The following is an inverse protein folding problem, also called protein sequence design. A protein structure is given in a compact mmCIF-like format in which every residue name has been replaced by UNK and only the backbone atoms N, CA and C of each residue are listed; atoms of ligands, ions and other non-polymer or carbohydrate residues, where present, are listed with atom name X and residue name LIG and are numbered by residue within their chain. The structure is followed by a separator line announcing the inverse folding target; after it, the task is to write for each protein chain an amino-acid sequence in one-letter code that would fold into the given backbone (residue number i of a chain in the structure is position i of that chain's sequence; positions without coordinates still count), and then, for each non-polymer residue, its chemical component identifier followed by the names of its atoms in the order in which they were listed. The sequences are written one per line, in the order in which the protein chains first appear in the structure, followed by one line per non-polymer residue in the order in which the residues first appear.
data_IF_852336230242
#
_entry.id   IF_852336230242
#
_cell.length_a   1.000
_cell.length_b   1.000
_cell.length_c   1.000
_cell.angle_alpha   90.00
_cell.angle_beta   90.00
_cell.angle_gamma   90.00
#
_symmetry.space_group_name_H-M   'P 1'
#
loop_
_entity.id
_entity.type
_entity.pdbx_description
1 polymer ?
#
# COMPACT_ATOMS: atom_id res chain seq x y z
N UNK A 1 -28.69 -2.81 13.12
CA UNK A 1 -27.14 -2.91 13.51
C UNK A 1 -27.56 -3.37 14.89
N UNK A 2 -27.21 -4.64 15.36
CA UNK A 2 -27.44 -5.30 16.91
C UNK A 2 -26.75 -4.24 17.81
N UNK A 3 -27.39 -4.55 18.95
CA UNK A 3 -26.19 -3.62 19.99
C UNK A 3 -24.90 -4.47 20.37
N UNK A 4 -24.34 -5.33 20.14
CA UNK A 4 -23.23 -6.35 19.97
C UNK A 4 -22.26 -5.51 18.93
N UNK A 5 -22.53 -5.13 18.11
CA UNK A 5 -21.94 -4.96 16.87
C UNK A 5 -20.96 -3.18 17.34
N UNK A 6 -21.78 -2.37 18.17
CA UNK A 6 -21.77 -1.14 18.21
C UNK A 6 -20.68 -1.53 19.44
N UNK A 7 -21.05 -2.39 20.67
CA UNK A 7 -19.54 -2.52 21.80
C UNK A 7 -18.61 -3.16 21.36
N UNK A 8 -18.36 -3.93 20.27
CA UNK A 8 -17.03 -4.05 19.20
C UNK A 8 -16.40 -3.14 19.08
N UNK A 9 -17.26 -2.30 18.12
CA UNK A 9 -16.83 -1.07 17.64
C UNK A 9 -15.82 -0.22 18.31
N UNK A 10 -16.74 0.27 19.79
CA UNK A 10 -16.54 1.34 20.65
C UNK A 10 -14.72 0.54 21.34
N UNK A 11 -15.12 -0.89 21.69
CA UNK A 11 -13.62 -1.61 22.18
C UNK A 11 -12.48 -1.30 21.08
N UNK A 12 -12.55 -1.92 20.03
CA UNK A 12 -11.80 -1.65 18.90
C UNK A 12 -10.75 -0.14 19.24
N UNK A 13 -11.99 0.71 19.05
CA UNK A 13 -11.30 2.18 18.73
C UNK A 13 -10.82 2.22 20.34
N UNK A 14 -11.02 2.36 21.51
CA UNK A 14 -10.25 2.08 23.10
C UNK A 14 -9.08 1.94 22.91
N UNK A 15 -9.14 0.52 22.31
CA UNK A 15 -8.02 -0.87 22.28
C UNK A 15 -6.55 0.06 21.46
N UNK A 16 -6.97 0.60 20.18
CA UNK A 16 -6.58 1.11 19.46
C UNK A 16 -6.20 2.82 19.94
N UNK A 17 -6.96 3.42 21.24
CA UNK A 17 -6.60 4.59 21.27
C UNK A 17 -5.07 4.02 22.33
N UNK A 18 -5.72 2.93 23.32
CA UNK A 18 -4.31 2.44 24.45
C UNK A 18 -3.24 2.31 23.58
N UNK A 19 -2.95 1.64 22.35
CA UNK A 19 -2.05 1.53 21.67
C UNK A 19 -1.24 2.73 21.12
N UNK A 20 -2.37 3.40 20.40
CA UNK A 20 -1.56 4.84 19.61
C UNK A 20 -1.39 6.20 20.14
N UNK A 21 -2.48 6.24 21.02
CA UNK A 21 -2.99 7.39 21.61
C UNK A 21 -4.08 8.01 21.13
N UNK A 22 -4.55 9.08 22.02
CA UNK A 22 -5.21 9.93 21.40
C UNK A 22 -5.42 10.82 20.66
N UNK A 23 -5.78 11.57 19.69
CA UNK A 23 -5.37 12.55 19.13
C UNK A 23 -5.12 13.92 19.75
N UNK A 24 -4.79 14.20 20.65
CA UNK A 24 -3.71 15.24 21.15
C UNK A 24 -2.76 14.54 21.30
N UNK A 25 -2.70 13.11 22.16
CA UNK A 25 -1.28 12.58 22.18
C UNK A 25 -0.64 12.20 20.88
N UNK A 26 -1.38 12.05 19.73
CA UNK A 26 -0.83 11.75 18.44
C UNK A 26 0.06 13.75 17.95
N UNK A 27 -0.72 13.89 17.93
CA UNK A 27 -0.97 15.42 18.01
C UNK A 27 0.71 15.99 18.45
N UNK A 28 1.00 15.89 19.76
CA UNK A 28 1.92 16.24 20.54
C UNK A 28 3.25 15.73 19.72
N UNK A 29 3.05 14.35 19.50
CA UNK A 29 4.09 13.67 19.24
C UNK A 29 4.98 14.24 18.29
N UNK A 30 4.06 14.25 16.91
CA UNK A 30 3.84 14.64 15.64
C UNK A 30 5.01 16.07 15.60
N UNK A 31 4.30 17.27 16.43
CA UNK A 31 5.13 18.50 17.04
C UNK A 31 6.42 18.18 17.65
N UNK A 32 6.57 17.13 18.66
CA UNK A 32 7.94 16.81 18.63
C UNK A 32 8.95 16.78 17.83
N UNK A 33 8.39 15.66 16.73
CA UNK A 33 9.56 15.52 15.54
C UNK A 33 9.82 16.40 14.93
N UNK A 34 8.60 17.72 14.57
CA UNK A 34 8.77 18.72 13.78
C UNK A 34 9.76 19.70 14.56
N UNK A 35 9.64 19.88 15.74
CA UNK A 35 10.61 20.68 16.49
C UNK A 35 12.01 20.00 16.02
N UNK A 36 12.29 18.66 16.70
CA UNK A 36 13.70 18.44 16.38
C UNK A 36 14.00 18.21 14.96
N UNK A 37 12.94 18.40 13.91
CA UNK A 37 13.75 18.41 12.64
C UNK A 37 14.24 19.77 12.42
N UNK A 38 13.42 21.11 13.27
CA UNK A 38 14.00 22.25 13.09
C UNK A 38 15.19 23.01 13.55
N UNK A 39 15.36 21.78 14.54
CA UNK A 39 17.08 21.86 14.79
C UNK A 39 17.94 21.55 14.66
N UNK A 40 18.15 20.35 13.74
CA UNK A 40 18.84 19.55 13.66
C UNK A 40 19.40 19.79 12.04
N UNK A 41 19.69 21.10 11.95
CA UNK A 41 20.16 22.08 10.47
C UNK A 41 22.21 21.74 11.12
N UNK A 42 22.41 20.50 10.29
CA UNK A 42 24.10 20.37 10.71
C UNK A 42 24.62 20.90 8.92
N UNK A 43 25.58 21.72 9.10
CA UNK A 43 25.96 23.23 7.96
C UNK A 43 25.45 22.75 6.79
N UNK A 44 25.38 21.33 5.93
CA UNK A 44 25.40 21.34 4.20
C UNK A 44 24.17 19.91 4.65
N UNK A 45 23.64 19.91 5.68
CA UNK A 45 22.23 18.61 5.73
C UNK A 45 20.97 19.62 6.55
N UNK A 46 19.83 18.77 5.70
CA UNK A 46 18.73 18.97 6.95
C UNK A 46 17.95 17.54 6.93
N UNK A 47 17.88 17.16 7.72
CA UNK A 47 17.62 16.01 8.60
C UNK A 47 15.96 16.06 9.02
N UNK A 48 15.70 15.37 8.10
CA UNK A 48 13.97 15.59 8.11
C UNK A 48 13.37 13.60 8.97
N UNK A 49 12.96 13.96 9.66
CA UNK A 49 12.26 12.67 10.55
C UNK A 49 11.21 12.41 9.91
N UNK A 50 10.76 11.10 9.63
CA UNK A 50 9.80 10.54 8.80
C UNK A 50 9.09 9.02 8.83
N UNK A 51 8.56 8.67 8.62
CA UNK A 51 8.00 7.04 8.91
C UNK A 51 6.99 7.21 9.95
N UNK A 52 6.61 5.76 10.66
CA UNK A 52 5.54 5.29 11.61
C UNK A 52 5.84 6.51 12.88
N UNK A 53 6.97 6.34 13.19
CA UNK A 53 6.84 7.32 14.91
C UNK A 53 6.87 8.85 14.14
N UNK A 54 7.50 9.51 13.29
CA UNK A 54 7.10 11.09 13.13
C UNK A 54 5.50 11.42 12.20
N UNK A 55 5.25 10.18 11.78
CA UNK A 55 3.57 10.36 11.64
C UNK A 55 2.92 10.30 12.72
N UNK A 56 3.16 9.55 14.00
CA UNK A 56 2.65 10.01 15.52
C UNK A 56 1.93 8.60 15.73
N UNK A 57 2.64 7.60 14.99
CA UNK A 57 2.36 6.20 15.23
C UNK A 57 3.30 5.35 15.47
N UNK A 58 3.76 5.17 16.98
CA UNK A 58 4.15 5.12 17.94
C UNK A 58 4.08 3.37 18.02
N UNK A 59 3.93 2.49 17.05
CA UNK A 59 3.90 1.08 17.07
C UNK A 59 4.78 0.52 17.47
N UNK A 60 4.68 -0.98 18.83
CA UNK A 60 6.09 -1.35 19.07
C UNK A 60 6.80 -2.19 18.00
N UNK A 61 7.79 -2.11 17.87
CA UNK A 61 9.08 -2.12 16.92
C UNK A 61 8.81 -1.23 15.78
N UNK A 62 8.46 -0.43 15.73
CA UNK A 62 8.74 0.81 14.96
C UNK A 62 9.88 1.41 15.02
N UNK A 63 10.81 1.51 13.79
CA UNK A 63 12.18 2.52 13.47
C UNK A 63 12.21 3.47 13.26
N UNK A 64 12.79 4.39 13.89
CA UNK A 64 13.58 5.87 13.49
C UNK A 64 13.65 6.05 11.91
N UNK A 65 12.79 6.66 11.45
CA UNK A 65 13.00 6.77 9.76
C UNK A 65 13.91 8.76 9.58
N UNK A 66 14.86 8.56 8.96
CA UNK A 66 15.31 9.69 8.90
C UNK A 66 15.67 10.26 7.39
N UNK A 67 15.29 11.49 6.54
CA UNK A 67 15.53 11.83 5.27
C UNK A 67 16.70 12.54 5.53
N UNK A 68 17.56 12.71 5.22
CA UNK A 68 19.40 13.36 5.50
C UNK A 68 19.40 14.11 4.23
N UNK A 69 19.12 15.45 4.02
CA UNK A 69 18.98 16.51 2.34
C UNK A 69 20.07 16.67 2.59
N UNK A 70 21.10 16.31 1.40
CA UNK A 70 22.55 17.18 0.75
C UNK A 70 22.14 18.92 0.12
N UNK A 71 22.24 19.79 0.60
CA UNK A 71 22.19 21.19 0.33
C UNK A 71 23.41 21.63 -0.81
N UNK A 72 24.74 20.70 -0.91
CA UNK A 72 25.61 21.31 -1.78
C UNK A 72 25.29 20.85 -3.35
N UNK A 73 24.70 20.28 -3.09
CA UNK A 73 24.07 19.55 -4.59
C UNK A 73 22.17 20.35 -4.84
N UNK A 74 21.80 20.77 -5.90
CA UNK A 74 20.45 21.06 -6.25
C UNK A 74 20.35 20.52 -7.19
N UNK A 75 18.95 19.60 -7.39
CA UNK A 75 18.63 18.89 -8.57
C UNK A 75 17.40 19.54 -9.28
N UNK A 76 17.71 19.80 -10.45
CA UNK A 76 16.37 20.47 -11.51
C UNK A 76 15.97 19.26 -12.20
N UNK A 77 14.39 19.62 -12.75
CA UNK A 77 14.01 19.14 -13.37
C UNK A 77 14.31 19.06 -14.75
N UNK A 78 14.41 19.97 -15.50
CA UNK A 78 15.41 20.81 -16.72
C UNK A 78 16.06 21.70 -16.61
N UNK A 79 16.95 22.11 -17.52
CA UNK A 79 18.20 22.96 -17.56
C UNK A 79 17.67 24.15 -17.57
N UNK A 80 16.42 24.34 -18.28
CA UNK A 80 15.82 26.03 -18.57
C UNK A 80 15.73 26.36 -16.57
N UNK A 81 15.70 25.64 -15.58
CA UNK A 81 15.21 26.45 -14.81
C UNK A 81 16.41 26.23 -13.88
N UNK A 82 17.87 26.20 -14.04
CA UNK A 82 18.92 26.32 -13.61
C UNK A 82 19.44 27.68 -13.35
N UNK A 83 19.33 28.65 -11.82
CA UNK A 83 19.60 29.59 -11.32
C UNK A 83 21.12 29.78 -11.51
N UNK A 84 21.64 30.70 -12.09
CA UNK A 84 23.02 30.77 -12.58
C UNK A 84 23.80 31.77 -11.03
N UNK A 85 22.90 31.86 -10.36
CA UNK A 85 23.35 32.67 -8.70
C UNK A 85 23.80 31.70 -7.81
N UNK A 86 23.18 30.48 -7.48
CA UNK A 86 23.14 29.72 -6.86
C UNK A 86 24.84 29.18 -6.18
N UNK A 87 25.05 29.01 -5.13
CA UNK A 87 26.10 28.30 -4.84
C UNK A 87 26.72 26.64 -4.80
N UNK A 88 25.06 26.32 -5.13
CA UNK A 88 24.80 24.53 -5.18
C UNK A 88 25.33 24.21 -6.95
N UNK A 89 26.05 23.31 -6.62
CA UNK A 89 26.56 22.31 -7.88
C UNK A 89 25.02 21.88 -8.37
N UNK A 90 25.02 22.47 -9.75
CA UNK A 90 23.32 22.45 -10.28
C UNK A 90 23.80 20.41 -10.95
N UNK A 91 22.71 20.19 -11.13
CA UNK A 91 22.27 18.60 -11.51
C UNK A 91 21.09 18.92 -12.08
N UNK A 92 20.97 18.28 -13.19
CA UNK A 92 19.18 17.80 -14.00
C UNK A 92 18.78 16.69 -14.17
N UNK A 93 17.72 16.37 -13.75
CA UNK A 93 17.03 14.72 -14.13
C UNK A 93 17.25 14.08 -15.69
N UNK A 94 17.83 13.18 -15.86
CA UNK A 94 17.47 12.40 -16.79
C UNK A 94 16.84 11.36 -17.19
N UNK A 95 15.48 11.23 -17.05
CA UNK A 95 14.43 10.32 -17.46
C UNK A 95 15.02 9.37 -18.50
N UNK A 96 15.49 9.28 -19.72
CA UNK A 96 15.86 8.73 -20.63
C UNK A 96 16.30 6.90 -20.06
N UNK A 97 15.37 6.29 -20.34
CA UNK A 97 16.04 4.33 -20.60
C UNK A 97 15.79 4.62 -19.02
N UNK A 98 15.16 5.34 -17.96
CA UNK A 98 14.72 4.33 -17.12
C UNK A 98 13.00 4.46 -16.87
N UNK A 99 12.88 3.41 -15.70
CA UNK A 99 11.70 2.81 -15.60
C UNK A 99 10.67 4.08 -14.20
N UNK A 100 9.17 4.10 -14.92
CA UNK A 100 9.06 4.79 -13.88
C UNK A 100 8.74 5.06 -12.16
N UNK A 101 9.41 6.12 -11.74
CA UNK A 101 9.81 6.57 -10.18
C UNK A 101 11.45 6.68 -10.23
N UNK A 102 11.88 6.29 -10.86
CA UNK A 102 13.58 6.53 -11.13
C UNK A 102 14.14 7.33 -12.28
N UNK A 103 14.75 7.92 -11.96
CA UNK A 103 15.90 9.01 -12.74
C UNK A 103 17.52 8.82 -13.07
N UNK A 104 17.82 9.03 -13.72
CA UNK A 104 19.37 9.20 -13.64
C UNK A 104 19.58 10.78 -13.35
N UNK A 105 21.01 10.97 -12.77
CA UNK A 105 21.27 12.64 -12.58
C UNK A 105 22.61 12.84 -12.99
N UNK A 106 22.20 13.88 -13.96
CA UNK A 106 23.27 14.37 -14.82
C UNK A 106 23.87 15.88 -14.52
N UNK A 107 24.96 15.84 -14.39
CA UNK A 107 25.60 17.41 -13.62
C UNK A 107 25.22 17.88 -15.08
N UNK A 108 24.85 19.23 -14.75
CA UNK A 108 24.91 20.33 -16.08
C UNK A 108 25.65 20.80 -16.17
N UNK A 109 26.37 21.91 -14.95
CA UNK A 109 27.52 22.56 -14.97
C UNK A 109 28.98 22.14 -14.26
N UNK A 110 30.31 22.66 -14.37
CA UNK A 110 30.60 22.30 -13.59
C UNK A 110 31.07 23.08 -12.37
N UNK A 111 30.23 24.14 -11.97
CA UNK A 111 30.66 24.50 -10.91
C UNK A 111 30.74 24.17 -10.07
N UNK A 112 31.47 24.22 -8.83
CA UNK A 112 30.83 24.01 -7.15
C UNK A 112 31.57 22.44 -7.05
N UNK A 113 32.14 21.90 -7.66
CA UNK A 113 32.06 20.50 -7.63
C UNK A 113 32.75 19.67 -7.08
N UNK A 114 33.62 20.16 -6.41
CA UNK A 114 34.73 19.71 -5.55
C UNK A 114 33.89 18.89 -4.12
N UNK A 115 32.63 19.27 -3.90
CA UNK A 115 32.88 18.11 -2.97
C UNK A 115 31.80 16.73 -3.76
N UNK A 116 31.60 16.93 -4.77
CA UNK A 116 30.54 15.27 -5.43
C UNK A 116 31.85 14.70 -6.55
N UNK A 117 32.93 15.29 -6.63
CA UNK A 117 33.71 14.24 -7.32
C UNK A 117 33.97 13.13 -7.23
N UNK A 118 33.96 12.42 -6.28
CA UNK A 118 33.95 10.88 -5.72
C UNK A 118 32.46 10.32 -5.93
N UNK A 119 31.88 10.86 -6.39
CA UNK A 119 30.41 10.24 -6.72
C UNK A 119 30.03 9.97 -8.27
N UNK A 120 30.93 10.81 -9.39
CA UNK A 120 30.65 10.86 -10.36
C UNK A 120 31.21 9.64 -11.15
N UNK A 121 30.19 9.43 -12.80
CA UNK A 121 31.17 8.26 -13.24
C UNK A 121 30.35 8.80 -14.98
N UNK A 122 31.32 8.67 -15.96
CA UNK A 122 30.91 8.89 -17.39
C UNK A 122 30.60 8.23 -18.16
N UNK A 123 29.15 8.27 -18.55
CA UNK A 123 28.59 7.67 -19.45
C UNK A 123 28.54 8.35 -20.94
N UNK A 124 28.90 7.58 -22.27
CA UNK A 124 28.83 8.15 -23.05
C UNK A 124 29.12 9.66 -23.42
N UNK A 125 30.23 10.14 -22.84
CA UNK A 125 31.12 11.45 -23.13
C UNK A 125 29.94 12.27 -21.71
N UNK A 126 29.11 12.18 -21.40
CA UNK A 126 28.16 12.34 -20.35
C UNK A 126 28.83 12.46 -18.56
N UNK A 127 28.70 13.30 -17.76
CA UNK A 127 29.00 13.42 -16.49
C UNK A 127 27.26 12.97 -15.67
N UNK A 128 27.65 11.75 -15.00
CA UNK A 128 26.12 11.59 -13.76
C UNK A 128 26.45 11.68 -12.89
N UNK A 129 25.59 11.47 -11.74
CA UNK A 129 25.85 11.17 -10.31
C UNK A 129 25.18 9.55 -9.87
N UNK A 130 26.55 9.01 -9.68
CA UNK A 130 26.49 7.73 -9.63
C UNK A 130 25.79 7.15 -8.03
N UNK A 131 24.28 6.67 -7.79
CA UNK A 131 23.78 6.50 -6.97
C UNK A 131 24.31 5.83 -5.69
N UNK A 132 25.31 4.55 -6.49
CA UNK A 132 26.32 3.64 -5.77
C UNK A 132 27.38 4.05 -5.35
N UNK A 133 28.27 4.96 -6.63
CA UNK A 133 28.93 6.11 -5.51
C UNK A 133 29.00 6.81 -4.35
N UNK A 134 27.55 7.39 -4.48
CA UNK A 134 26.84 8.14 -3.45
C UNK A 134 26.64 7.52 -2.73
N UNK A 135 26.57 5.96 -2.44
CA UNK A 135 26.15 5.40 -1.30
C UNK A 135 27.89 4.90 -0.66
N UNK A 136 28.55 4.46 -1.11
CA UNK A 136 29.59 3.75 -0.93
C UNK A 136 30.66 4.96 -0.40
N UNK A 137 30.87 6.09 -1.01
CA UNK A 137 31.56 7.38 -0.24
C UNK A 137 31.05 7.97 1.17
N UNK A 138 29.51 8.15 0.82
CA UNK A 138 29.11 8.74 1.88
C UNK A 138 29.16 7.90 3.19
N UNK A 139 29.23 6.74 3.53
CA UNK A 139 28.96 5.65 4.58
C UNK A 139 29.99 5.47 4.48
N UNK A 140 30.08 5.54 5.85
CA UNK A 140 31.48 4.43 7.15
C UNK A 140 31.46 3.40 6.83
N UNK A 141 32.27 2.51 7.03
CA UNK A 141 32.47 1.18 7.18
C UNK A 141 31.86 0.08 7.92
N UNK A 142 31.03 0.57 8.66
CA UNK A 142 30.46 -0.57 9.82
C UNK A 142 29.00 -0.12 9.81
N UNK A 143 28.23 0.54 8.72
CA UNK A 143 27.10 0.60 9.02
C UNK A 143 26.71 -0.49 7.81
N UNK A 144 25.49 -0.67 8.37
CA UNK A 144 24.17 -1.81 7.60
C UNK A 144 23.71 -1.09 6.42
N UNK A 145 23.74 -1.57 5.49
CA UNK A 145 23.06 -1.07 3.87
C UNK A 145 21.54 -2.15 3.83
N UNK A 146 20.44 -1.36 3.75
CA UNK A 146 19.14 -2.13 3.55
C UNK A 146 18.57 -0.97 2.51
N UNK A 147 18.40 -1.48 1.26
CA UNK A 147 17.97 -0.37 0.26
C UNK A 147 18.33 0.59 -0.38
N UNK A 148 17.54 2.01 -0.21
CA UNK A 148 18.31 3.44 0.17
C UNK A 148 18.64 3.83 1.75
N UNK A 149 18.81 3.12 2.95
CA UNK A 149 19.07 3.29 4.06
C UNK A 149 20.06 2.62 4.50
N UNK A 150 20.31 3.50 5.54
CA UNK A 150 21.34 2.82 6.32
C UNK A 150 21.31 2.72 7.71
N UNK A 151 22.10 1.86 8.41
CA UNK A 151 21.55 1.56 10.07
C UNK A 151 22.75 1.37 10.77
N UNK A 152 23.07 1.59 11.83
CA UNK A 152 24.42 0.92 12.61
C UNK A 152 23.62 -0.48 13.38
N UNK A 153 24.86 -1.29 12.98
CA UNK A 153 24.58 -2.72 13.25
C UNK A 153 23.68 -2.83 15.31
N UNK A 154 22.32 -3.58 15.06
CA UNK A 154 21.85 -3.15 15.95
C UNK A 154 20.73 -2.03 16.97
N UNK A 155 20.69 -0.96 15.96
CA UNK A 155 20.34 0.42 16.32
C UNK A 155 18.93 0.02 15.22
N UNK A 156 17.99 0.96 16.23
CA UNK A 156 16.70 1.11 15.41
C UNK A 156 16.51 2.34 14.37
N UNK A 157 17.12 3.13 13.99
CA UNK A 157 17.50 4.01 13.22
C UNK A 157 17.73 3.85 11.49
N UNK A 158 17.05 3.99 10.80
CA UNK A 158 17.43 4.21 9.55
C UNK A 158 17.02 5.94 8.61
N UNK A 159 18.50 5.44 8.21
CA UNK A 159 18.88 7.24 7.47
C UNK A 159 19.00 6.94 6.05
N UNK A 160 18.11 7.42 5.19
CA UNK A 160 18.01 7.58 3.94
C UNK A 160 18.99 9.16 3.74
N UNK A 161 19.87 8.53 2.80
CA UNK A 161 20.73 10.37 2.39
C UNK A 161 19.93 10.70 1.08
N UNK A 162 19.73 11.91 0.89
CA UNK A 162 18.64 12.13 -0.39
C UNK A 162 19.48 13.48 -1.28
N UNK A 163 19.08 13.53 -2.22
CA UNK A 163 19.43 14.81 -3.10
C UNK A 163 18.03 15.26 -3.07
N UNK A 164 17.69 16.57 -3.31
CA UNK A 164 16.33 17.60 -3.29
C UNK A 164 16.38 18.15 -4.83
N UNK A 165 15.13 18.22 -4.98
CA UNK A 165 14.37 18.90 -6.22
C UNK A 165 12.92 19.75 -5.64
N UNK A 166 13.47 21.56 -5.69
CA UNK A 166 12.22 22.42 -4.81
C UNK A 166 11.12 22.01 -5.68
N UNK A 167 10.97 21.58 -6.78
CA UNK A 167 10.05 21.86 -7.95
C UNK A 167 9.48 21.01 -7.81
N UNK A 168 7.81 20.59 -8.09
CA UNK A 168 7.11 19.51 -8.23
C UNK A 168 7.27 18.93 -9.91
N UNK A 169 7.93 17.82 -10.11
CA UNK A 169 8.23 17.21 -11.10
C UNK A 169 6.77 16.69 -12.32
N UNK A 170 6.99 17.03 -13.45
CA UNK A 170 6.07 16.93 -14.45
C UNK A 170 5.80 15.56 -14.77
N UNK A 171 6.60 14.38 -14.15
CA UNK A 171 6.11 12.81 -13.77
C UNK A 171 4.86 13.33 -13.03
N UNK A 172 4.94 13.92 -11.98
CA UNK A 172 4.26 13.92 -11.00
C UNK A 172 2.80 14.68 -11.15
N UNK A 173 2.67 15.74 -12.30
CA UNK A 173 1.78 16.56 -12.85
C UNK A 173 0.13 16.07 -12.47
N UNK A 174 0.56 15.18 -12.75
CA UNK A 174 -1.00 14.71 -12.90
C UNK A 174 -1.94 14.50 -11.62
N UNK A 175 -1.09 14.21 -10.43
CA UNK A 175 -1.55 14.31 -9.07
C UNK A 175 -2.05 15.16 -8.91
N UNK A 176 -1.54 16.55 -9.17
CA UNK A 176 -2.27 17.92 -8.82
C UNK A 176 -3.70 17.99 -9.30
N UNK A 177 -4.04 17.43 -10.66
CA UNK A 177 -5.26 18.04 -11.17
C UNK A 177 -5.92 16.34 -11.04
N UNK A 178 -5.44 15.55 -10.44
CA UNK A 178 -6.78 14.25 -10.53
C UNK A 178 -7.77 14.65 -9.86
N UNK A 179 -9.13 13.98 -10.21
CA UNK A 179 -10.69 14.10 -9.87
C UNK A 179 -10.48 13.43 -8.69
N UNK A 180 -11.42 13.92 -7.45
CA UNK A 180 -11.43 13.44 -6.33
C UNK A 180 -12.85 14.15 -5.50
N UNK A 181 -13.01 13.33 -4.42
CA UNK A 181 -14.42 13.68 -3.61
C UNK A 181 -14.21 15.03 -3.11
N UNK A 182 -13.45 14.91 -1.73
CA UNK A 182 -12.92 16.44 -0.70
C UNK A 182 -11.62 16.58 -0.36
N UNK A 183 -10.83 15.33 -0.08
CA UNK A 183 -9.70 15.50 0.11
C UNK A 183 -8.58 14.66 -0.56
N UNK A 184 -7.48 15.57 -0.62
CA UNK A 184 -6.34 16.65 -0.12
C UNK A 184 -7.73 17.89 -0.75
N UNK A 185 -8.01 19.04 -0.16
CA UNK A 185 -8.16 20.11 -1.15
C UNK A 185 -7.22 20.61 -1.35
N UNK A 186 -7.83 21.74 -2.43
CA UNK A 186 -6.59 23.09 -3.26
C UNK A 186 -5.18 23.23 -1.75
N UNK A 187 -5.81 24.14 -0.63
CA UNK A 187 -4.86 24.09 0.12
C UNK A 187 -3.89 23.09 0.47
N UNK A 188 -4.18 22.17 0.91
CA UNK A 188 -3.16 21.38 1.10
C UNK A 188 -2.33 20.09 -0.04
N UNK A 189 -3.08 20.73 -1.02
CA UNK A 189 -2.14 20.57 -3.01
C UNK A 189 -1.57 21.24 -2.69
N UNK A 190 -1.29 22.53 -2.56
CA UNK A 190 -0.70 23.52 -2.63
C UNK A 190 0.11 23.65 -1.57
N UNK A 191 0.19 23.27 -0.89
CA UNK A 191 1.32 22.57 0.60
C UNK A 191 2.17 21.78 -0.12
N UNK A 192 1.35 20.63 -0.45
CA UNK A 192 2.26 19.13 -0.59
C UNK A 192 3.14 19.77 -1.84
N UNK A 193 2.98 20.19 -3.11
CA UNK A 193 3.95 20.95 -4.42
C UNK A 193 4.74 21.28 -3.89
N UNK A 194 4.78 22.21 -2.45
CA UNK A 194 5.44 22.80 -2.19
C UNK A 194 7.08 22.46 -1.44
N UNK A 195 6.47 21.11 -0.97
CA UNK A 195 7.57 20.38 -0.54
C UNK A 195 8.54 19.93 -1.61
N UNK A 196 8.22 19.53 -2.91
CA UNK A 196 9.29 19.65 -3.87
C UNK A 196 9.38 17.60 -3.90
N UNK A 197 10.19 16.86 -4.24
CA UNK A 197 10.77 16.11 -4.43
C UNK A 197 12.32 15.54 -4.44
N UNK A 198 12.14 14.22 -3.38
CA UNK A 198 13.44 13.63 -3.14
C UNK A 198 13.79 12.67 -4.19
N UNK A 199 15.44 12.42 -4.10
CA UNK A 199 16.15 11.32 -4.42
C UNK A 199 16.85 10.34 -3.63
N UNK A 200 16.83 9.17 -3.49
CA UNK A 200 17.01 8.40 -2.79
C UNK A 200 18.18 7.07 -3.44
N UNK A 201 19.26 7.18 -3.15
CA UNK A 201 20.47 6.83 -3.96
C UNK A 201 20.06 4.76 -4.11
N UNK A 202 18.85 4.65 -4.75
CA UNK A 202 18.89 3.19 -5.13
C UNK A 202 18.52 3.21 -6.36
N UNK A 203 18.93 2.40 -7.10
CA UNK A 203 18.34 1.96 -8.74
C UNK A 203 17.50 0.74 -8.56
N UNK A 204 16.89 1.09 -10.03
CA UNK A 204 15.74 0.06 -10.44
C UNK A 204 16.45 -1.34 -10.52
N UNK A 205 16.07 -2.17 -10.03
CA UNK A 205 16.81 -3.61 -9.56
C UNK A 205 16.74 -4.39 -11.01
N UNK A 206 17.85 -5.02 -11.80
CA UNK A 206 17.97 -5.24 -13.05
C UNK A 206 17.93 -4.36 -14.22
N UNK A 207 18.08 -3.28 -13.65
CA UNK A 207 18.13 -2.21 -14.61
C UNK A 207 19.93 -2.29 -15.47
N UNK A 208 20.02 -1.69 -16.82
CA UNK A 208 21.55 -1.64 -16.95
C UNK A 208 22.05 -0.95 -16.47
N UNK A 209 21.60 0.63 -16.06
CA UNK A 209 22.10 1.16 -15.19
C UNK A 209 21.62 1.91 -13.83
N UNK A 210 21.31 0.39 -13.01
CA UNK A 210 21.11 0.51 -11.56
C UNK A 210 22.00 1.20 -10.70
N UNK A 211 23.24 1.25 -10.95
CA UNK A 211 24.41 2.19 -10.22
C UNK A 211 24.31 3.41 -10.37
N UNK A 212 23.56 4.03 -11.72
CA UNK A 212 23.51 5.02 -12.10
C UNK A 212 22.09 5.81 -11.46
N UNK A 213 21.00 5.14 -11.27
CA UNK A 213 19.74 5.29 -11.60
C UNK A 213 19.26 5.79 -9.61
N UNK A 214 18.86 6.49 -9.48
CA UNK A 214 17.97 7.26 -8.45
C UNK A 214 16.51 6.79 -8.14
N UNK A 215 16.10 6.53 -7.30
CA UNK A 215 14.67 6.33 -7.18
C UNK A 215 13.59 8.10 -6.44
N UNK A 216 12.55 8.27 -7.26
CA UNK A 216 11.96 8.89 -7.26
C UNK A 216 11.34 8.84 -5.23
N UNK A 217 11.19 10.02 -4.52
CA UNK A 217 10.85 10.15 -3.30
C UNK A 217 10.13 11.11 -2.91
N UNK A 218 8.82 10.99 -2.29
CA UNK A 218 7.38 11.82 -2.14
C UNK A 218 7.60 11.94 -0.67
N UNK A 219 8.60 11.44 0.47
CA UNK A 219 8.03 11.18 1.58
C UNK A 219 8.16 12.60 2.31
N UNK A 220 8.43 13.72 2.31
CA UNK A 220 7.80 14.92 2.79
C UNK A 220 6.30 15.54 1.88
N UNK A 221 5.88 15.10 1.00
CA UNK A 221 4.63 15.17 0.45
C UNK A 221 3.73 14.20 1.17
N UNK A 222 4.27 12.93 1.62
CA UNK A 222 3.24 11.85 1.85
C UNK A 222 3.01 12.64 3.97
N UNK A 223 4.15 13.08 4.41
CA UNK A 223 4.14 13.21 5.65
C UNK A 223 3.11 14.97 5.72
N UNK A 224 3.04 15.30 4.91
CA UNK A 224 1.95 16.12 4.78
C UNK A 224 0.69 15.79 4.92
N UNK A 225 0.65 14.63 4.03
CA UNK A 225 -0.51 13.79 3.43
C UNK A 225 -1.31 13.53 4.76
N UNK A 226 -0.58 12.44 5.51
CA UNK A 226 -0.58 12.13 6.68
C UNK A 226 -0.79 12.61 7.95
N UNK A 227 -0.05 14.02 7.73
CA UNK A 227 -0.41 14.64 9.37
C UNK A 227 -2.06 15.29 8.66
N UNK A 228 -2.68 15.66 7.86
CA UNK A 228 -3.99 16.10 7.47
C UNK A 228 -5.17 14.89 7.78
N UNK A 229 -4.81 13.86 8.49
CA UNK A 229 -5.82 12.41 8.24
C UNK A 229 -6.17 13.03 9.91
N UNK A 230 -7.88 12.64 9.74
CA UNK A 230 -8.45 12.58 10.82
C UNK A 230 -8.12 12.02 11.80
N UNK A 231 -8.00 11.83 12.84
CA UNK A 231 -7.62 10.80 13.98
C UNK A 231 -8.48 9.63 13.63
N UNK A 232 -9.24 8.99 13.67
CA UNK A 232 -9.89 7.93 12.71
C UNK A 232 -9.28 7.67 11.96
N UNK A 233 -8.91 8.04 10.61
CA UNK A 233 -8.28 8.05 9.73
C UNK A 233 -6.88 7.28 10.14
N UNK A 234 -6.06 8.05 10.55
CA UNK A 234 -4.95 7.51 11.61
C UNK A 234 -5.02 6.24 12.44
N UNK A 235 -6.03 5.66 13.16
CA UNK A 235 -5.88 4.77 13.63
C UNK A 235 -6.11 3.40 12.60
N UNK A 236 -6.99 3.62 11.54
CA UNK A 236 -7.29 3.03 10.25
C UNK A 236 -5.74 2.16 9.74
N UNK A 237 -5.11 3.43 9.61
CA UNK A 237 -3.70 2.92 9.03
C UNK A 237 -2.90 2.56 10.17
N UNK A 238 -3.29 2.32 11.79
CA UNK A 238 -2.21 1.98 12.59
C UNK A 238 -2.65 0.37 12.99
N UNK A 239 -4.55 -0.08 12.84
CA UNK A 239 -4.59 -1.30 12.05
C UNK A 239 -4.81 -2.25 11.14
N UNK A 240 -4.41 -1.36 10.07
CA UNK A 240 -3.74 -2.19 8.82
C UNK A 240 -1.92 -2.77 9.38
N UNK A 241 -1.75 -1.53 9.92
CA UNK A 241 -0.52 -2.02 9.88
C UNK A 241 0.15 -3.23 11.53
N UNK A 242 -0.88 -2.94 12.26
CA UNK A 242 -0.48 -4.04 13.20
C UNK A 242 -1.32 -5.33 13.20
N UNK A 243 -2.30 -5.12 11.85
CA UNK A 243 -2.38 -6.60 10.88
C UNK A 243 -1.21 -6.90 10.26
N UNK A 244 -0.61 -6.36 9.42
CA UNK A 244 0.14 -6.96 8.47
C UNK A 244 1.64 -7.26 9.08
N UNK A 245 1.84 -6.79 10.19
CA UNK A 245 3.20 -7.08 11.24
C UNK A 245 2.66 -8.68 11.53
N UNK A 246 1.44 -8.92 12.45
CA UNK A 246 0.94 -9.97 13.51
C UNK A 246 0.45 -10.68 12.92
N UNK A 247 -0.10 -10.51 11.67
CA UNK A 247 -0.78 -12.00 10.89
C UNK A 247 -0.17 -12.18 9.67
N UNK A 248 0.26 -11.05 8.80
CA UNK A 248 0.54 -11.22 7.47
C UNK A 248 1.90 -11.62 7.63
N UNK A 249 3.54 -10.98 8.35
CA UNK A 249 4.48 -10.84 7.88
C UNK A 249 5.20 -12.37 8.17
N UNK A 250 4.35 -12.84 9.33
CA UNK A 250 4.51 -14.09 9.73
C UNK A 250 4.31 -15.18 8.54
N UNK A 251 3.24 -15.00 8.05
CA UNK A 251 3.19 -15.97 6.56
C UNK A 251 3.68 -15.63 5.72
N UNK A 252 3.76 -14.57 5.12
CA UNK A 252 4.37 -14.31 3.87
C UNK A 252 5.30 -13.38 3.51
N UNK A 253 6.16 -13.48 4.58
CA UNK A 253 7.15 -12.63 4.50
C UNK A 253 6.86 -10.95 4.20
N UNK A 254 7.74 -10.49 3.55
CA UNK A 254 8.34 -9.26 2.87
C UNK A 254 7.44 -8.87 1.77
N UNK A 255 6.54 -9.86 1.12
CA UNK A 255 5.61 -9.29 -0.13
C UNK A 255 4.98 -7.82 -0.09
N UNK A 256 4.60 -7.41 1.38
CA UNK A 256 3.49 -6.52 1.38
C UNK A 256 4.28 -5.79 2.51
N UNK A 257 3.96 -4.84 2.42
CA UNK A 257 5.06 -3.89 3.51
C UNK A 257 4.30 -2.49 3.55
N UNK A 258 4.34 -2.20 4.40
CA UNK A 258 3.87 -0.82 5.20
C UNK A 258 3.63 0.44 4.36
N UNK A 259 4.35 0.81 3.52
CA UNK A 259 4.33 1.57 2.26
C UNK A 259 2.53 1.49 1.20
N UNK A 260 2.71 0.04 0.84
CA UNK A 260 1.40 0.01 0.09
C UNK A 260 0.15 -0.20 0.98
N UNK A 261 0.01 -0.36 2.25
CA UNK A 261 -0.96 0.31 3.28
C UNK A 261 -1.41 1.49 3.03
N UNK A 262 -0.67 2.38 2.77
CA UNK A 262 -0.22 3.83 3.22
C UNK A 262 -1.06 4.49 1.74
N UNK A 263 -0.22 3.65 0.90
CA UNK A 263 -0.87 4.47 -0.98
C UNK A 263 -2.21 3.85 -0.62
N UNK A 264 -2.74 3.36 -0.40
CA UNK A 264 -3.87 2.57 -0.73
C UNK A 264 -4.86 3.69 0.69
N UNK A 265 -4.29 3.88 1.29
CA UNK A 265 -5.54 4.39 2.32
C UNK A 265 -5.74 6.01 1.68
N UNK A 266 -4.61 6.23 1.40
CA UNK A 266 -4.75 7.50 0.54
C UNK A 266 -5.52 7.96 -0.95
N UNK A 267 -5.72 6.65 -1.90
CA UNK A 267 -6.05 6.55 -2.91
C UNK A 267 -7.95 6.53 -2.00
N UNK A 268 -8.00 5.75 -1.20
CA UNK A 268 -9.70 5.72 -0.19
C UNK A 268 -9.78 6.67 0.20
N UNK A 269 -8.85 7.60 0.60
CA UNK A 269 -9.37 9.24 1.28
C UNK A 269 -9.92 9.91 0.16
N UNK A 270 -8.95 9.80 -1.15
CA UNK A 270 -9.47 10.71 -1.82
C UNK A 270 -10.84 10.49 -2.29
N UNK A 271 -11.02 9.24 -2.28
CA UNK A 271 -12.44 8.83 -2.77
C UNK A 271 -13.57 8.64 -2.12
N UNK A 272 -13.32 8.93 -0.91
CA UNK A 272 -14.55 9.38 0.64
C UNK A 272 -14.40 10.78 0.95
N UNK A 273 -15.79 10.80 1.70
CA UNK A 273 -16.33 11.83 1.57
C UNK A 273 -15.93 12.36 3.39
N UNK A 274 -15.98 13.58 3.96
CA UNK A 274 -14.87 13.82 5.12
C UNK A 274 -15.87 13.94 6.01
N UNK A 275 -17.33 13.68 5.84
CA UNK A 275 -18.45 13.23 6.71
C UNK A 275 -17.93 11.55 6.96
N UNK A 276 -17.29 11.08 5.73
CA UNK A 276 -17.15 9.17 6.77
C UNK A 276 -16.06 9.52 7.96
N UNK A 277 -15.45 10.04 8.11
CA UNK A 277 -14.02 10.09 8.77
C UNK A 277 -14.07 10.89 10.54
N UNK A 278 -15.29 11.69 10.32
CA UNK A 278 -15.64 12.11 11.62
C UNK A 278 -16.38 11.61 12.68
N UNK A 279 -16.10 11.21 14.12
CA UNK A 279 -17.39 11.25 14.88
C UNK A 279 -18.19 12.09 15.43
N UNK A 280 -19.16 11.86 15.00
CA UNK A 280 -20.07 13.31 15.50
C UNK A 280 -20.45 14.04 16.49
N UNK A 281 -19.49 14.65 16.78
CA UNK A 281 -19.75 15.23 18.51
C UNK A 281 -20.89 15.99 18.43
N UNK A 282 -21.67 16.82 17.74
CA UNK A 282 -22.60 17.69 17.48
C UNK A 282 -24.51 16.78 18.19
N UNK A 283 -24.18 15.61 18.08
CA UNK A 283 -25.24 14.81 18.21
C UNK A 283 -25.48 13.67 19.49
N UNK A 284 -24.55 14.44 20.47
CA UNK A 284 -24.17 13.73 22.01
C UNK A 284 -25.30 13.59 22.92
N UNK A 285 -26.85 14.19 22.17
CA UNK A 285 -28.37 14.43 23.26
C UNK A 285 -29.35 14.24 22.66
N UNK A 286 -29.64 14.31 20.94
CA UNK A 286 -31.01 13.38 20.63
C UNK A 286 -31.06 12.25 19.44
N UNK A 287 -31.76 11.49 20.01
CA UNK A 287 -32.76 11.06 19.08
C UNK A 287 -32.00 10.31 17.89
N UNK A 288 -31.72 8.49 17.84
CA UNK A 288 -32.38 7.47 17.01
C UNK A 288 -32.16 7.71 15.60
N UNK A 289 -30.80 8.37 15.37
CA UNK A 289 -30.39 8.17 13.70
C UNK A 289 -28.45 7.97 13.68
N UNK A 290 -28.46 7.91 14.70
CA UNK A 290 -26.70 8.06 15.04
C UNK A 290 -25.99 6.72 14.73
N UNK A 291 -26.76 5.26 13.95
CA UNK A 291 -25.93 4.23 13.39
C UNK A 291 -25.77 3.47 11.98
N UNK A 292 -26.06 4.54 11.31
CA UNK A 292 -26.29 4.00 9.61
C UNK A 292 -24.89 4.46 9.38
N UNK A 293 -24.52 5.96 9.29
CA UNK A 293 -23.28 6.75 8.43
C UNK A 293 -21.93 5.92 8.83
N UNK A 294 -21.78 5.63 10.25
CA UNK A 294 -20.61 5.37 10.54
C UNK A 294 -20.36 3.92 10.27
N UNK A 295 -21.43 3.39 9.79
CA UNK A 295 -21.23 1.70 9.64
C UNK A 295 -20.85 1.74 7.99
N UNK A 296 -21.16 2.40 7.28
CA UNK A 296 -21.05 2.32 5.79
C UNK A 296 -19.77 2.36 5.29
N UNK A 297 -18.83 3.24 6.26
CA UNK A 297 -17.14 3.99 6.14
C UNK A 297 -16.42 2.53 6.49
N UNK A 298 -16.53 2.19 7.80
CA UNK A 298 -15.67 1.27 8.16
C UNK A 298 -15.98 -0.28 7.33
N UNK A 299 -16.70 -0.61 6.77
CA UNK A 299 -16.96 -1.76 6.08
C UNK A 299 -16.66 -1.26 4.52
N UNK A 300 -16.78 0.50 4.01
CA UNK A 300 -16.35 0.50 2.87
C UNK A 300 -14.50 0.86 2.62
N UNK A 301 -14.39 0.83 3.79
CA UNK A 301 -12.88 0.83 3.99
C UNK A 301 -11.93 -0.34 3.93
N UNK A 302 -12.27 -1.58 4.98
CA UNK A 302 -11.89 -2.92 4.82
C UNK A 302 -12.27 -2.80 3.40
N UNK A 303 -13.40 -2.37 2.48
CA UNK A 303 -13.65 -2.41 1.42
C UNK A 303 -12.35 -2.40 0.21
N UNK A 304 -11.91 -1.22 0.38
CA UNK A 304 -11.15 -0.32 -0.43
C UNK A 304 -9.91 -0.41 -0.05
N UNK A 305 -9.32 -1.43 1.25
CA UNK A 305 -7.67 -1.78 1.59
C UNK A 305 -7.48 -2.75 0.59
N UNK A 306 -8.41 -3.41 -0.69
CA UNK A 306 -8.12 -4.11 -1.15
C UNK A 306 -8.12 -4.03 -2.38
N UNK A 307 -8.26 -2.84 -2.93
CA UNK A 307 -8.17 -2.51 -4.69
C UNK A 307 -6.64 -2.72 -5.31
N UNK A 308 -5.63 -3.53 -4.99
CA UNK A 308 -4.61 -4.15 -5.43
C UNK A 308 -4.87 -5.62 -6.25
N UNK A 309 -5.65 -6.65 -6.09
CA UNK A 309 -6.66 -7.34 -6.04
C UNK A 309 -8.01 -7.62 -4.91
N UNK A 310 -8.36 -7.27 -5.03
CA UNK A 310 -10.14 -6.75 -4.28
C UNK A 310 -10.59 -8.13 -3.97
N UNK A 311 -10.81 -8.58 -5.11
CA UNK A 311 -11.76 -10.04 -4.92
C UNK A 311 -10.86 -11.39 -4.43
N UNK A 312 -9.61 -11.32 -4.59
CA UNK A 312 -9.17 -12.36 -3.66
C UNK A 312 -9.16 -12.58 -2.02
N UNK A 313 -9.01 -11.26 -1.48
CA UNK A 313 -9.01 -10.90 -0.37
C UNK A 313 -10.14 -10.50 0.04
N UNK A 314 -11.66 -10.17 -0.94
CA UNK A 314 -12.83 -10.19 -0.20
C UNK A 314 -13.16 -11.66 -0.14
N UNK A 315 -13.01 -12.95 -0.83
CA UNK A 315 -12.90 -14.31 -0.80
C UNK A 315 -12.34 -14.37 0.51
N UNK A 316 -11.02 -14.16 0.97
CA UNK A 316 -10.60 -14.90 2.09
C UNK A 316 -11.32 -14.09 3.36
N UNK A 317 -11.81 -12.69 3.38
CA UNK A 317 -12.73 -12.29 4.42
C UNK A 317 -13.80 -12.89 4.56
N UNK A 318 -14.67 -13.26 3.36
CA UNK A 318 -16.03 -14.29 3.86
C UNK A 318 -15.76 -15.65 4.28
N UNK A 319 -14.76 -16.44 3.69
CA UNK A 319 -14.26 -17.00 4.41
C UNK A 319 -14.01 -17.63 5.52
N UNK A 320 -12.85 -16.20 6.50
CA UNK A 320 -12.88 -15.87 7.53
C UNK A 320 -14.25 -16.07 8.48
N UNK A 321 -15.45 -15.36 7.91
CA UNK A 321 -16.49 -15.55 8.81
C UNK A 321 -17.00 -16.62 8.53
N UNK A 322 -17.35 -17.22 7.58
CA UNK A 322 -17.88 -18.65 7.24
C UNK A 322 -16.65 -19.51 8.20
N UNK A 323 -15.94 -19.32 8.47
CA UNK A 323 -14.82 -20.27 9.55
C UNK A 323 -15.36 -19.70 11.26
N UNK A 324 -15.85 -18.81 11.10
CA UNK A 324 -16.41 -18.14 12.86
C UNK A 324 -17.73 -18.75 12.92
N UNK A 325 -18.35 -19.17 11.90
CA UNK A 325 -19.73 -19.48 12.03
C UNK A 325 -20.75 -18.54 11.42
N UNK A 326 -20.43 -17.72 11.15
CA UNK A 326 -20.90 -15.60 10.99
C UNK A 326 -21.41 -15.95 9.49
N UNK A 327 -22.67 -17.08 9.29
CA UNK A 327 -23.27 -17.22 8.08
C UNK A 327 -24.19 -16.17 7.42
N UNK A 328 -24.25 -15.29 7.98
CA UNK A 328 -25.21 -13.95 7.40
C UNK A 328 -24.13 -13.18 6.86
N UNK A 329 -23.13 -12.70 7.87
CA UNK A 329 -22.48 -11.37 7.29
C UNK A 329 -21.20 -12.02 6.73
N UNK A 330 -21.31 -13.24 6.19
CA UNK A 330 -20.54 -14.26 5.01
C UNK A 330 -20.75 -14.06 3.53
N UNK A 331 -22.33 -14.25 3.73
CA UNK A 331 -23.42 -14.15 2.92
C UNK A 331 -23.12 -12.28 2.14
N UNK A 332 -23.50 -11.32 3.13
CA UNK A 332 -23.22 -10.12 2.92
C UNK A 332 -22.22 -9.57 1.99
N UNK A 333 -21.15 -10.24 2.35
CA UNK A 333 -19.73 -10.08 2.01
C UNK A 333 -19.82 -11.04 0.63
N UNK A 334 -20.27 -11.96 0.27
CA UNK A 334 -20.05 -12.88 -1.00
C UNK A 334 -21.04 -11.34 -1.94
N UNK A 335 -22.15 -11.60 -1.50
CA UNK A 335 -23.14 -10.86 -2.39
C UNK A 335 -22.77 -9.58 -2.49
N UNK A 336 -21.88 -9.03 -1.95
CA UNK A 336 -21.18 -7.62 -2.31
C UNK A 336 -20.31 -7.81 -2.99
N UNK A 337 -19.15 -8.78 -3.20
CA UNK A 337 -18.24 -9.27 -3.58
C UNK A 337 -18.41 -9.42 -4.95
N UNK A 338 -19.51 -10.50 -5.34
CA UNK A 338 -19.73 -11.00 -6.76
C UNK A 338 -20.39 -9.34 -7.26
N UNK A 339 -21.30 -8.76 -6.81
CA UNK A 339 -21.81 -7.29 -7.68
C UNK A 339 -20.34 -6.44 -8.15
N UNK A 340 -19.41 -6.58 -7.46
CA UNK A 340 -18.42 -5.64 -8.17
C UNK A 340 -17.73 -6.74 -9.44
N UNK A 341 -17.62 -8.05 -9.67
CA UNK A 341 -17.49 -8.86 -10.58
C UNK A 341 -17.97 -8.34 -11.92
N UNK A 342 -17.75 -7.35 -12.28
CA UNK A 342 -18.06 -6.86 -13.84
C UNK A 342 -17.57 -7.41 -15.26
N UNK A 343 -17.75 -7.25 -15.91
CA UNK A 343 -16.87 -7.35 -17.51
C UNK A 343 -15.91 -6.29 -17.76
N UNK A 344 -16.10 -5.37 -17.64
CA UNK A 344 -15.54 -3.96 -17.82
C UNK A 344 -14.79 -3.64 -16.94
N UNK A 345 -14.04 -4.13 -15.87
CA UNK A 345 -13.27 -3.89 -14.70
C UNK A 345 -11.85 -5.20 -14.47
N UNK A 346 -12.13 -6.24 -15.91
CA UNK A 346 -11.26 -7.80 -15.77
C UNK A 346 -10.17 -7.54 -16.62
N UNK A 347 -8.83 -7.91 -16.01
CA UNK A 347 -7.92 -8.45 -16.67
C UNK A 347 -7.60 -9.64 -16.18
N UNK A 348 -7.79 -11.01 -17.57
CA UNK A 348 -7.75 -12.27 -16.93
C UNK A 348 -6.30 -12.61 -17.16
N UNK A 349 -5.50 -13.40 -16.34
CA UNK A 349 -4.07 -13.51 -16.08
C UNK A 349 -4.24 -14.78 -16.84
N UNK A 350 -3.80 -14.27 -18.23
CA UNK A 350 -2.41 -15.40 -19.14
C UNK A 350 -1.37 -15.56 -18.69
N UNK A 351 -0.94 -16.88 -18.73
CA UNK A 351 0.38 -17.18 -18.20
C UNK A 351 1.50 -16.48 -18.97
N UNK A 352 2.17 -15.90 -18.49
CA UNK A 352 3.00 -15.50 -18.61
C UNK A 352 3.73 -14.14 -17.90
N UNK A 353 4.57 -14.71 -16.44
CA UNK A 353 5.27 -14.28 -15.82
C UNK A 353 5.21 -12.91 -14.86
N UNK A 354 3.89 -12.17 -15.31
CA UNK A 354 3.90 -10.49 -15.00
C UNK A 354 3.40 -9.90 -13.57
N UNK A 355 2.73 -11.30 -12.69
CA UNK A 355 2.07 -10.78 -11.58
C UNK A 355 3.25 -10.52 -9.85
N UNK A 356 3.99 -11.44 -10.15
CA UNK A 356 5.41 -11.16 -9.36
C UNK A 356 5.84 -10.42 -9.26
N UNK A 357 6.71 -10.40 -10.90
CA UNK A 357 7.18 -9.36 -11.37
C UNK A 357 6.76 -7.71 -11.51
N UNK A 358 5.25 -7.69 -11.35
CA UNK A 358 4.73 -6.44 -11.11
C UNK A 358 4.41 -5.95 -9.59
N UNK A 359 4.44 -6.80 -8.83
CA UNK A 359 4.19 -6.50 -7.08
C UNK A 359 5.70 -6.20 -6.93
N UNK A 360 6.72 -6.88 -7.40
CA UNK A 360 8.24 -6.54 -7.18
C UNK A 360 8.94 -5.18 -7.86
N UNK A 361 8.32 -4.94 -9.13
CA UNK A 361 8.31 -3.34 -9.60
C UNK A 361 7.43 -2.69 -9.05
N UNK A 362 6.60 -2.99 -8.38
CA UNK A 362 5.51 -1.58 -7.86
C UNK A 362 6.33 -1.48 -6.25
N UNK A 363 6.78 -2.69 -5.58
CA UNK A 363 7.58 -2.68 -4.26
C UNK A 363 9.20 -1.71 -5.21
N UNK A 364 9.34 -1.84 -5.88
CA UNK A 364 11.16 -1.27 -6.38
C UNK A 364 10.43 0.52 -6.63
N UNK A 365 9.44 0.55 -7.52
CA UNK A 365 9.62 1.90 -8.45
C UNK A 365 8.84 2.85 -8.34
N UNK A 366 7.20 2.69 -7.97
CA UNK A 366 6.27 4.02 -7.76
C UNK A 366 5.54 4.24 -6.51
N UNK A 367 5.66 5.95 -6.25
CA UNK A 367 4.73 5.51 -5.35
C UNK A 367 3.72 6.16 -6.12
N UNK A 368 2.52 6.74 -4.77
CA UNK A 368 1.23 7.11 -4.98
C UNK A 368 0.79 7.64 -6.38
N UNK A 369 1.53 8.88 -6.49
CA UNK A 369 1.55 9.66 -7.15
C UNK A 369 1.74 10.02 -8.59
N UNK A 370 2.24 8.40 -8.99
CA UNK A 370 2.69 8.08 -10.27
C UNK A 370 1.75 6.49 -11.14
N UNK A 371 0.97 6.03 -9.98
CA UNK A 371 -0.14 4.83 -10.80
C UNK A 371 -0.93 4.60 -10.65
N UNK A 372 -1.65 4.89 -12.18
CA UNK A 372 -2.89 4.74 -12.88
C UNK A 372 -4.22 3.22 -12.18
N UNK A 373 -5.63 3.40 -11.83
CA UNK A 373 -6.71 3.21 -11.83
C UNK A 373 -7.05 1.87 -12.39
N UNK A 374 -6.40 0.86 -12.39
CA UNK A 374 -6.92 -0.45 -12.67
C UNK A 374 -7.41 -1.82 -11.96
N UNK A 375 -8.16 -2.62 -11.70
CA UNK A 375 -9.10 -3.29 -11.09
C UNK A 375 -8.41 -4.84 -11.80
N UNK A 376 -7.78 -5.72 -11.23
CA UNK A 376 -7.19 -7.41 -11.47
C UNK A 376 -8.09 -8.31 -10.74
N UNK A 377 -9.20 -9.12 -11.46
CA UNK A 377 -9.87 -10.71 -11.42
C UNK A 377 -8.59 -12.20 -11.02
N UNK A 378 -8.14 -12.09 -9.89
CA UNK A 378 -7.21 -12.73 -9.57
C UNK A 378 -8.07 -14.39 -8.71
N UNK A 379 -7.41 -15.44 -8.95
CA UNK A 379 -7.66 -16.71 -8.07
C UNK A 379 -7.17 -16.68 -6.44
N UNK A 380 -8.27 -16.85 -6.09
CA UNK A 380 -7.67 -17.65 -4.23
C UNK A 380 -6.78 -18.38 -3.94
N UNK A 381 -5.77 -17.87 -3.43
CA UNK A 381 -4.79 -18.56 -2.85
C UNK A 381 -5.31 -18.98 -1.68
N UNK A 382 -5.14 -20.48 -1.00
CA UNK A 382 -4.87 -20.76 0.36
C UNK A 382 -3.61 -21.72 0.39
N UNK A 383 -2.72 -21.20 1.15
CA UNK A 383 -1.16 -22.00 1.69
C UNK A 383 -1.50 -22.79 3.05
N UNK A 384 -0.67 -23.76 3.48
CA UNK A 384 -1.11 -24.13 4.41
C UNK A 384 -0.04 -23.41 5.51
N UNK A 385 -1.27 -23.61 6.79
CA UNK A 385 -1.82 -24.60 6.99
C UNK A 385 -3.01 -24.55 6.73
N UNK A 386 -3.88 -23.52 5.93
CA UNK A 386 -5.07 -23.88 4.95
C UNK A 386 -6.28 -22.87 6.36
N UNK A 387 -6.05 -22.76 7.02
CA UNK A 387 -6.60 -21.78 8.17
C UNK A 387 -7.68 -21.62 7.61
N UNK A 388 -7.88 -20.69 6.25
CA UNK A 388 -9.01 -20.26 6.04
C UNK A 388 -10.00 -20.82 4.65
N UNK A 389 -9.15 -22.03 4.24
CA UNK A 389 -10.35 -22.81 3.46
C UNK A 389 -11.03 -23.72 4.18
N UNK A 390 -12.04 -23.49 3.90
CA UNK A 390 -13.65 -24.19 4.83
C UNK A 390 -12.94 -25.78 4.35
N UNK A 391 -13.09 -26.28 5.33
CA UNK A 391 -13.00 -27.94 5.92
C UNK A 391 -13.77 -28.56 4.68
N UNK A 392 -14.60 -28.61 4.21
CA UNK A 392 -15.00 -29.19 2.91
C UNK A 392 -15.08 -29.16 1.85
N UNK A 393 -13.98 -28.44 1.93
CA UNK A 393 -13.07 -28.04 -0.03
C UNK A 393 -11.78 -28.99 0.46
N UNK A 394 -11.52 -29.08 1.73
CA UNK A 394 -10.04 -30.38 1.87
C UNK A 394 -9.52 -31.23 0.51
N UNK A 395 -10.38 -31.60 0.28
CA UNK A 395 -10.37 -32.84 -0.63
C UNK A 395 -9.70 -31.83 -1.97
N UNK A 396 -10.12 -30.83 -1.92
CA UNK A 396 -9.01 -30.03 -3.09
C UNK A 396 -7.75 -30.25 -2.88
N UNK A 397 -7.19 -30.33 -2.31
CA UNK A 397 -5.62 -30.63 -2.00
C UNK A 397 -5.30 -31.29 -2.41
N UNK A 398 -4.30 -30.92 -3.56
CA UNK A 398 -3.52 -32.81 -4.02
C UNK A 398 -2.27 -32.60 -3.17
N UNK A 399 -1.99 -34.18 -3.37
CA UNK A 399 -0.64 -35.06 -2.84
C UNK A 399 0.55 -34.88 -3.05
N UNK A 400 1.56 -34.66 -2.58
CA UNK A 400 3.40 -34.32 -3.29
C UNK A 400 4.06 -33.30 -3.19
N UNK A 401 4.77 -33.03 -3.99
CA UNK A 401 6.10 -32.00 -3.58
C UNK A 401 5.49 -30.52 -4.18
N UNK A 402 4.77 -30.23 -5.02
CA UNK A 402 4.02 -29.20 -6.02
C UNK A 402 3.30 -28.60 -4.83
N UNK A 403 2.89 -29.51 -3.68
CA UNK A 403 1.60 -29.10 -3.07
C UNK A 403 1.74 -28.15 -1.42
N UNK A 404 1.71 -27.39 -1.69
CA UNK A 404 1.57 -26.29 -0.32
C UNK A 404 0.32 -24.86 -0.87
N UNK A 405 -0.47 -25.64 -1.80
CA UNK A 405 -1.01 -23.79 -2.17
C UNK A 405 -2.29 -24.62 -2.75
N UNK A 406 -3.36 -24.55 -2.55
CA UNK A 406 -4.98 -24.79 -3.10
C UNK A 406 -5.04 -23.60 -3.54
N UNK A 407 -5.57 -23.47 -4.72
CA UNK A 407 -5.84 -22.40 -5.77
C UNK A 407 -7.81 -22.53 -6.16
N UNK A 408 -8.07 -21.48 -5.84
CA UNK A 408 -9.69 -21.69 -6.52
C UNK A 408 -9.96 -20.46 -7.48
N UNK A 409 -10.11 -20.21 -8.96
CA UNK A 409 -11.21 -19.22 -9.00
C UNK A 409 -11.64 -18.52 -8.20
N UNK A 410 -12.02 -16.87 -8.32
CA UNK A 410 -12.84 -16.55 -6.88
C UNK A 410 -14.23 -16.31 -6.97
N UNK A 411 -14.53 -15.98 -8.12
CA UNK A 411 -16.40 -16.44 -8.33
C UNK A 411 -17.13 -17.99 -8.14
N UNK A 412 -16.30 -18.83 -8.46
CA UNK A 412 -16.13 -20.37 -8.23
C UNK A 412 -16.16 -20.61 -6.61
N UNK A 413 -15.61 -20.29 -5.92
CA UNK A 413 -15.15 -20.21 -4.34
C UNK A 413 -16.10 -19.51 -3.94
N UNK A 414 -15.93 -17.98 -4.26
CA UNK A 414 -17.56 -17.45 -3.76
C UNK A 414 -19.09 -17.96 -3.55
N UNK A 415 -19.34 -18.49 -4.55
CA UNK A 415 -20.46 -19.41 -4.95
C UNK A 415 -20.47 -20.70 -4.35
N UNK A 416 -18.96 -21.57 -3.87
CA UNK A 416 -19.39 -22.48 -3.30
C UNK A 416 -18.94 -22.40 -1.96
N UNK A 417 -18.85 -20.51 -1.19
CA UNK A 417 -18.69 -20.59 0.06
C UNK A 417 -20.38 -20.01 0.45
N UNK A 418 -21.54 -19.29 -0.89
CA UNK A 418 -22.32 -19.11 -0.29
C UNK A 418 -23.43 -20.29 -0.53
N UNK A 419 -22.88 -21.59 -1.09
CA UNK A 419 -23.79 -22.84 -1.15
C UNK A 419 -23.55 -23.30 0.51
N UNK A 420 -22.34 -23.38 1.20
CA UNK A 420 -21.58 -23.85 2.57
C UNK A 420 -22.14 -23.11 3.75
N UNK A 421 -22.54 -21.84 3.34
CA UNK A 421 -23.53 -20.75 4.54
C UNK A 421 -24.80 -21.37 4.44
N UNK A 422 -25.78 -22.04 3.34
CA UNK A 422 -26.91 -21.86 3.25
C UNK A 422 -27.21 -23.20 3.79
N UNK A 423 -25.75 -24.19 3.16
CA UNK A 423 -26.36 -25.91 4.16
C UNK A 423 -25.85 -25.94 5.86
N UNK A 424 -24.89 -25.04 6.38
CA UNK A 424 -24.60 -25.00 7.80
C UNK A 424 -26.04 -24.21 8.87
N UNK A 425 -26.45 -23.46 7.19
CA UNK A 425 -27.73 -22.92 8.24
C UNK A 425 -29.44 -23.13 7.92
N UNK A 426 -29.45 -24.81 7.45
CA UNK A 426 -30.38 -25.67 7.48
C UNK A 426 -31.47 -25.03 6.55
N UNK A 427 -31.21 -24.16 5.21
CA UNK A 427 -32.61 -23.92 4.58
C UNK A 427 -31.98 -24.89 3.24
N UNK A 428 -32.99 -25.69 3.38
CA UNK A 428 -33.02 -26.84 2.54
C UNK A 428 -33.91 -26.27 1.03
N UNK A 429 -34.28 -24.77 0.93
CA UNK A 429 -34.35 -24.66 -0.33
C UNK A 429 -34.01 -23.76 -1.02
N UNK A 430 -32.97 -22.99 0.00
CA UNK A 430 -31.75 -21.63 -0.54
C UNK A 430 -30.90 -23.14 -1.07
N UNK A 431 -30.45 -24.07 -0.62
CA UNK A 431 -29.09 -25.05 -0.83
C UNK A 431 -29.12 -25.35 -1.96
N UNK A 432 -30.75 -25.88 -2.50
CA UNK A 432 -30.81 -26.47 -3.94
C UNK A 432 -31.11 -24.90 -5.27
N UNK A 433 -31.13 -23.91 -4.23
CA UNK A 433 -30.85 -22.80 -5.21
C UNK A 433 -29.66 -22.18 -5.74
N UNK A 434 -28.31 -22.51 -4.27
CA UNK A 434 -27.60 -21.89 -4.35
C UNK A 434 -26.58 -23.36 -4.97
N UNK A 435 -27.23 -24.09 -5.19
CA UNK A 435 -26.35 -25.42 -6.44
C UNK A 435 -26.66 -25.38 -7.34
N UNK A 436 -27.98 -24.81 -8.31
CA UNK A 436 -28.28 -24.33 -9.53
C UNK A 436 -27.19 -23.18 -9.96
N UNK A 437 -27.06 -22.04 -8.73
CA UNK A 437 -26.05 -20.81 -9.29
C UNK A 437 -24.47 -21.42 -9.69
N UNK A 438 -24.38 -22.24 -8.74
CA UNK A 438 -23.30 -23.11 -9.02
C UNK A 438 -23.27 -23.74 -9.90
N UNK A 439 -23.85 -24.52 -10.33
CA UNK A 439 -24.07 -25.24 -12.04
C UNK A 439 -24.26 -24.39 -12.96
N UNK A 440 -24.93 -23.48 -13.15
CA UNK A 440 -25.15 -22.40 -14.13
C UNK A 440 -23.66 -21.17 -14.68
N UNK A 441 -22.59 -20.90 -13.32
CA UNK A 441 -21.77 -20.69 -13.31
C UNK A 441 -20.68 -21.39 -14.19
N UNK A 442 -20.10 -22.39 -13.44
CA UNK A 442 -19.42 -23.64 -14.25
C UNK A 442 -19.88 -24.12 -15.82
N UNK A 443 -21.08 -23.85 -16.06
CA UNK A 443 -21.71 -24.50 -17.20
C UNK A 443 -21.25 -23.49 -18.03
N UNK A 444 -21.82 -21.89 -18.02
CA UNK A 444 -21.48 -20.78 -18.55
C UNK A 444 -20.26 -20.30 -18.70
N UNK A 445 -19.07 -21.06 -17.90
CA UNK A 445 -17.66 -20.97 -17.91
C UNK A 445 -17.19 -19.34 -17.24
N UNK A 446 -17.85 -19.00 -16.66
CA UNK A 446 -18.28 -17.25 -16.30
C UNK A 446 -16.74 -17.28 -15.30
N UNK A 447 -16.03 -16.26 -15.69
CA UNK A 447 -14.44 -16.08 -15.48
C UNK A 447 -13.99 -17.46 -14.92
N UNK A 448 -13.87 -18.55 -15.68
CA UNK A 448 -13.08 -19.86 -15.17
C UNK A 448 -12.11 -19.95 -16.63
N UNK A 449 -10.35 -20.17 -16.48
CA UNK A 449 -9.59 -20.22 -17.02
C UNK A 449 -9.94 -21.97 -17.67
N UNK A 450 -9.27 -22.74 -18.86
CA UNK A 450 -9.40 -23.86 -18.87
C UNK A 450 -8.51 -24.60 -17.91
N UNK A 451 -7.24 -24.29 -17.36
CA UNK A 451 -6.43 -25.19 -16.53
C UNK A 451 -7.08 -25.09 -15.09
N UNK A 452 -8.40 -24.91 -15.02
CA UNK A 452 -9.19 -24.89 -13.60
C UNK A 452 -10.48 -25.80 -13.85
N UNK A 453 -10.48 -26.53 -15.32
CA UNK A 453 -11.71 -27.68 -15.15
C UNK A 453 -11.61 -28.46 -14.50
N UNK A 454 -11.16 -29.31 -13.91
CA UNK A 454 -11.00 -30.00 -12.95
C UNK A 454 -10.95 -29.71 -11.51
N UNK A 455 -10.57 -28.69 -11.13
CA UNK A 455 -10.89 -28.37 -9.95
C UNK A 455 -12.39 -27.64 -9.71
N UNK A 456 -12.97 -27.24 -10.75
CA UNK A 456 -14.20 -26.71 -10.79
C UNK A 456 -14.71 -27.45 -10.61
N UNK A 457 -15.12 -28.84 -11.12
CA UNK A 457 -15.66 -30.09 -11.72
C UNK A 457 -15.69 -30.99 -10.06
N UNK A 458 -14.53 -30.66 -9.14
CA UNK A 458 -14.24 -31.37 -8.03
C UNK A 458 -15.49 -30.21 -7.03
N UNK A 459 -15.28 -29.00 -7.02
CA UNK A 459 -16.13 -27.94 -6.76
C UNK A 459 -17.36 -28.29 -6.07
N UNK A 460 -18.15 -28.83 -8.10
CA UNK A 460 -19.30 -28.78 -8.12
C UNK A 460 -19.47 -30.28 -7.26
N UNK A 461 -18.99 -31.23 -7.43
CA UNK A 461 -19.00 -32.65 -7.01
C UNK A 461 -19.42 -32.69 -5.04
N UNK A 462 -18.28 -31.97 -4.35
CA UNK A 462 -18.72 -31.72 -3.49
C UNK A 462 -19.95 -31.23 -2.58
N UNK A 463 -19.96 -29.75 -3.38
CA UNK A 463 -21.38 -29.49 -3.70
C UNK A 463 -22.45 -30.43 -3.16
N UNK A 464 -22.74 -31.69 -4.52
CA UNK A 464 -23.12 -32.11 -4.89
C UNK A 464 -23.54 -33.14 -3.76
N UNK A 465 -22.52 -33.39 -3.24
CA UNK A 465 -22.69 -34.86 -2.31
C UNK A 465 -23.22 -34.51 -0.48
N UNK A 466 -23.22 -33.04 -0.87
CA UNK A 466 -23.86 -32.15 0.32
C UNK A 466 -25.84 -32.21 0.12
N UNK A 467 -26.26 -32.17 -0.66
CA UNK A 467 -27.74 -32.43 -0.88
C UNK A 467 -28.05 -33.63 -0.53
#
# INVERSE_FOLDING_TARGET
MSQTDRELSLKIYQFLCNIVGTEEVVQTRRKRFCAFDSVLRILNFTVISSGSKAEGLDLNGSDYDQMCIYHLVKVYENKETVSSSEKNTPIVMDISDTKPGFTKLKLYEQRHMYHINQWRESVNGETYISSKLFREHELPGNMIIHGPCQSLPGDYYDMARCLRCEEWITPAHQWVFRSRSTWPDHRLVMSVIKEGVLFVPIGCKGSLNEDLEWRISFSMAEKQLIFSFSHTQLLCYALLKIILKDIIKGKHGDLICSYFLKTILFWVFEESRPSDWHPDENNFKASNNLVYEQYQIRLKFFKAGLYSDAISAWSLLASLFYKQKRFHECIDIINYTLSKCTLDKIVLPCNSLPVQTYFKKVKEAVGLLLTCKHLIIGEVLFTKPYYLLPVELFPLIQKGFAKCVCIIPAVVFLNMLSFLCVYHSGDNRGKLNALRDLELIIRERYFILPCYKEKVIHCFQIAKSMM
#
